data_IF_604937765357
#
_entry.id   IF_604937765357
#
_cell.length_a   1.000
_cell.length_b   1.000
_cell.length_c   1.000
_cell.angle_alpha   90.00
_cell.angle_beta   90.00
_cell.angle_gamma   90.00
#
_symmetry.space_group_name_H-M   'P 1'
#
loop_
_entity.id
_entity.type
_entity.pdbx_description
1 polymer ?
#
# COMPACT_ATOMS: atom_id res chain seq x y z
N UNK A 1 -23.69 23.01 43.01
CA UNK A 1 -23.87 22.56 41.26
C UNK A 1 -22.30 22.56 41.20
N UNK A 2 -21.78 21.02 41.84
CA UNK A 2 -20.70 20.49 41.69
C UNK A 2 -20.46 19.82 40.37
N UNK A 3 -20.25 20.02 39.31
CA UNK A 3 -20.17 19.69 38.04
C UNK A 3 -18.23 19.16 37.94
N UNK A 4 -18.22 18.23 37.67
CA UNK A 4 -16.93 17.77 36.90
C UNK A 4 -15.70 17.48 37.94
N UNK A 5 -16.49 15.98 38.86
CA UNK A 5 -15.51 14.95 39.19
C UNK A 5 -14.96 14.39 38.42
N UNK A 6 -13.77 14.41 38.08
CA UNK A 6 -12.78 13.48 36.98
C UNK A 6 -13.34 12.00 36.97
N UNK A 7 -13.09 11.88 38.65
CA UNK A 7 -13.24 10.41 38.67
C UNK A 7 -14.40 9.78 38.36
N UNK A 8 -15.65 10.37 38.31
CA UNK A 8 -16.93 9.59 38.17
C UNK A 8 -16.47 9.60 35.93
N UNK A 9 -15.93 10.06 35.31
CA UNK A 9 -15.86 10.17 34.06
C UNK A 9 -15.09 8.72 33.81
N UNK A 10 -14.25 8.30 34.23
CA UNK A 10 -13.01 7.18 34.64
C UNK A 10 -13.75 6.32 34.80
N UNK A 11 -14.75 6.38 35.92
CA UNK A 11 -15.32 4.97 36.29
C UNK A 11 -16.58 4.73 35.14
N UNK A 12 -17.17 5.52 34.10
CA UNK A 12 -17.73 5.17 33.22
C UNK A 12 -17.25 4.37 32.13
N UNK A 13 -16.13 5.31 31.73
CA UNK A 13 -15.05 4.22 30.74
C UNK A 13 -14.75 2.70 31.03
N UNK A 14 -14.66 2.98 32.35
CA UNK A 14 -14.33 1.28 32.74
C UNK A 14 -15.57 0.45 32.22
N UNK A 15 -16.85 0.78 33.11
CA UNK A 15 -18.14 0.15 33.36
C UNK A 15 -19.02 0.17 31.77
N UNK A 16 -18.06 0.75 30.44
CA UNK A 16 -18.14 0.75 29.02
C UNK A 16 -17.61 -0.72 28.60
N UNK A 17 -16.10 -0.85 29.15
CA UNK A 17 -15.15 -2.03 28.54
C UNK A 17 -15.78 -3.46 28.75
N UNK A 18 -16.35 -3.67 29.64
CA UNK A 18 -17.04 -5.04 30.21
C UNK A 18 -17.99 -5.55 29.38
N UNK A 19 -18.73 -5.00 28.44
CA UNK A 19 -19.70 -5.54 27.49
C UNK A 19 -18.75 -5.71 26.19
N UNK A 20 -18.08 -6.99 26.28
CA UNK A 20 -17.49 -7.84 25.08
C UNK A 20 -19.39 -8.42 24.77
N UNK A 21 -19.05 -8.52 23.53
CA UNK A 21 -20.34 -8.97 22.60
C UNK A 21 -20.14 -10.25 22.43
N UNK A 22 -20.86 -11.15 22.88
CA UNK A 22 -20.86 -12.75 22.81
C UNK A 22 -20.67 -12.92 21.79
N UNK A 23 -19.40 -13.67 21.11
CA UNK A 23 -19.62 -14.43 20.11
C UNK A 23 -20.33 -14.73 19.41
N UNK A 24 -20.93 -14.33 18.42
CA UNK A 24 -22.06 -15.38 17.67
C UNK A 24 -21.22 -16.54 17.14
N UNK A 25 -21.91 -17.59 17.70
CA UNK A 25 -20.76 -18.99 16.68
C UNK A 25 -21.83 -19.24 15.48
N UNK A 26 -20.74 -19.14 14.74
CA UNK A 26 -21.17 -19.59 13.13
C UNK A 26 -21.12 -20.96 12.97
N UNK A 27 -23.17 -21.08 12.28
CA UNK A 27 -23.22 -22.27 12.20
C UNK A 27 -22.57 -23.33 11.04
N UNK A 28 -21.41 -24.07 11.26
CA UNK A 28 -20.83 -25.58 10.43
C UNK A 28 -22.10 -25.50 9.24
N UNK A 29 -21.59 -25.83 8.20
CA UNK A 29 -22.25 -25.96 6.97
C UNK A 29 -21.35 -27.58 7.09
N UNK A 30 -22.36 -28.55 6.83
CA UNK A 30 -21.95 -29.69 7.06
C UNK A 30 -21.34 -30.06 5.46
N UNK A 31 -20.42 -30.73 4.88
CA UNK A 31 -20.50 -31.15 3.40
C UNK A 31 -21.18 -32.54 3.58
N UNK A 32 -21.48 -33.09 2.64
CA UNK A 32 -22.18 -34.29 2.02
C UNK A 32 -20.76 -34.66 1.62
N UNK A 33 -20.32 -36.00 1.86
CA UNK A 33 -19.23 -37.03 1.54
C UNK A 33 -20.45 -37.45 0.62
N UNK A 34 -19.51 -37.13 -0.66
CA UNK A 34 -20.53 -38.67 -2.27
C UNK A 34 -19.77 -39.50 -2.42
N UNK A 35 -19.48 -40.59 -1.56
CA UNK A 35 -18.44 -41.79 -1.76
C UNK A 35 -19.69 -42.41 -3.12
N UNK A 36 -18.94 -42.41 -4.81
CA UNK A 36 -19.99 -43.00 -5.69
C UNK A 36 -18.76 -44.04 -6.70
N UNK A 37 -18.41 -45.12 -6.04
CA UNK A 37 -17.72 -46.16 -6.60
C UNK A 37 -18.75 -46.35 -7.90
N UNK A 38 -17.59 -46.36 -9.25
CA UNK A 38 -18.55 -46.65 -10.78
C UNK A 38 -17.77 -47.11 -11.78
N UNK A 39 -17.07 -47.90 -11.42
CA UNK A 39 -16.41 -48.93 -13.29
C UNK A 39 -16.27 -48.68 -14.50
N UNK A 40 -15.27 -49.22 -14.84
CA UNK A 40 -15.29 -49.01 -16.27
C UNK A 40 -15.54 -49.72 -17.39
N UNK A 41 -16.00 -48.90 -18.30
CA UNK A 41 -16.31 -50.05 -20.26
C UNK A 41 -15.74 -48.61 -20.82
N UNK A 42 -14.64 -49.18 -21.33
CA UNK A 42 -14.07 -49.54 -22.60
C UNK A 42 -14.99 -49.15 -23.89
N UNK A 43 -14.33 -48.66 -24.84
CA UNK A 43 -14.43 -47.90 -25.94
C UNK A 43 -13.52 -47.52 -26.65
N UNK A 44 -12.67 -48.08 -27.92
CA UNK A 44 -12.07 -48.15 -28.58
C UNK A 44 -12.05 -46.86 -29.94
N UNK A 45 -11.78 -46.03 -30.19
CA UNK A 45 -11.65 -45.43 -31.43
C UNK A 45 -10.92 -43.93 -31.15
N UNK A 46 -9.48 -44.38 -31.93
CA UNK A 46 -8.80 -43.03 -31.96
C UNK A 46 -9.78 -42.89 -33.60
N UNK A 47 -10.17 -41.25 -33.96
CA UNK A 47 -9.58 -41.56 -35.10
C UNK A 47 -8.68 -40.48 -35.61
N UNK A 48 -7.66 -40.89 -35.87
CA UNK A 48 -6.41 -40.47 -36.58
C UNK A 48 -6.57 -39.15 -37.99
N UNK A 49 -6.52 -38.28 -37.05
CA UNK A 49 -6.47 -36.92 -38.51
C UNK A 49 -6.45 -35.58 -37.73
N UNK A 50 -5.55 -34.68 -37.62
CA UNK A 50 -5.67 -33.14 -37.86
C UNK A 50 -4.76 -32.74 -36.42
N UNK A 51 -3.40 -33.52 -36.68
CA UNK A 51 -2.23 -32.66 -35.78
C UNK A 51 -1.91 -31.67 -36.31
N UNK A 52 -1.91 -30.80 -37.60
CA UNK A 52 -1.91 -29.64 -38.17
C UNK A 52 -2.62 -27.81 -37.41
N UNK A 53 -4.00 -28.48 -36.74
CA UNK A 53 -4.31 -26.87 -36.54
C UNK A 53 -4.08 -26.55 -35.31
N UNK A 54 -3.16 -27.58 -34.29
CA UNK A 54 -2.71 -27.04 -32.96
C UNK A 54 -1.47 -26.50 -32.81
N UNK A 55 -0.26 -26.68 -33.95
CA UNK A 55 0.69 -25.98 -33.99
C UNK A 55 0.89 -24.82 -34.45
N UNK A 56 -0.53 -24.14 -34.92
CA UNK A 56 -0.62 -22.93 -35.66
C UNK A 56 -1.25 -22.14 -34.72
N UNK A 57 -1.67 -22.92 -33.54
CA UNK A 57 -2.53 -21.98 -32.74
C UNK A 57 -1.86 -21.73 -31.87
N UNK A 58 -0.90 -22.49 -31.48
CA UNK A 58 0.39 -22.11 -30.35
C UNK A 58 1.55 -21.03 -31.31
N UNK A 59 1.53 -20.86 -32.29
CA UNK A 59 2.77 -20.21 -32.99
C UNK A 59 1.85 -18.47 -32.86
N UNK A 60 0.99 -18.64 -33.03
CA UNK A 60 -0.06 -17.21 -33.40
C UNK A 60 -0.05 -16.91 -31.48
N UNK A 61 -0.60 -17.75 -30.91
CA UNK A 61 -0.76 -17.36 -29.20
C UNK A 61 1.10 -16.86 -28.72
N UNK A 62 1.83 -17.41 -29.32
CA UNK A 62 3.59 -17.01 -28.69
C UNK A 62 3.74 -15.53 -29.21
N UNK A 63 3.24 -15.23 -30.91
CA UNK A 63 3.44 -14.08 -31.45
C UNK A 63 2.61 -12.89 -30.59
N UNK A 64 1.43 -13.11 -30.59
CA UNK A 64 0.41 -12.33 -29.43
C UNK A 64 1.30 -12.13 -28.40
N UNK A 65 1.65 -12.85 -27.48
CA UNK A 65 1.96 -12.93 -26.11
C UNK A 65 3.69 -11.74 -26.67
N UNK A 66 4.46 -12.11 -26.77
CA UNK A 66 5.46 -11.61 -27.70
C UNK A 66 5.38 -9.88 -27.98
N UNK A 67 4.44 -9.60 -28.90
CA UNK A 67 3.93 -8.36 -29.24
C UNK A 67 3.25 -7.71 -27.92
N UNK A 68 2.38 -8.14 -27.21
CA UNK A 68 2.13 -7.49 -26.26
C UNK A 68 2.63 -7.06 -25.05
N UNK A 69 4.27 -8.20 -24.68
CA UNK A 69 5.32 -7.77 -23.53
C UNK A 69 5.76 -6.63 -24.41
N UNK A 70 6.33 -6.92 -25.78
CA UNK A 70 6.87 -5.49 -26.45
C UNK A 70 5.97 -3.94 -26.72
N UNK A 71 4.66 -3.95 -26.74
CA UNK A 71 3.93 -3.28 -26.79
C UNK A 71 2.86 -2.51 -25.79
N UNK A 72 2.73 -3.37 -25.03
CA UNK A 72 1.98 -3.13 -23.77
C UNK A 72 3.09 -2.92 -22.69
N UNK A 73 3.12 -1.78 -22.52
CA UNK A 73 4.09 -1.38 -21.57
C UNK A 73 3.10 -1.61 -19.92
N UNK A 74 3.26 -3.31 -19.56
CA UNK A 74 2.75 -3.76 -18.27
C UNK A 74 4.10 -3.93 -17.90
N UNK A 75 4.45 -2.71 -16.69
CA UNK A 75 5.58 -3.10 -16.03
C UNK A 75 4.91 -4.30 -15.13
N UNK A 76 5.26 -5.41 -15.14
CA UNK A 76 5.27 -6.60 -14.29
C UNK A 76 5.76 -6.16 -12.73
N UNK A 77 6.84 -5.99 -12.80
CA UNK A 77 7.52 -5.19 -11.70
C UNK A 77 6.99 -4.72 -10.65
N UNK A 78 5.85 -3.66 -10.93
CA UNK A 78 5.05 -3.02 -9.46
C UNK A 78 3.50 -3.35 -10.40
N UNK A 79 2.97 -4.41 -9.73
CA UNK A 79 1.44 -4.01 -9.78
C UNK A 79 0.78 -3.03 -9.30
N UNK A 80 1.23 -2.40 -8.45
CA UNK A 80 0.72 -1.23 -7.65
C UNK A 80 1.71 -0.23 -8.06
N UNK A 81 1.47 0.56 -9.04
CA UNK A 81 2.71 2.07 -9.68
C UNK A 81 2.45 2.61 -8.30
N UNK A 82 3.05 3.89 -8.20
CA UNK A 82 3.72 4.59 -7.38
C UNK A 82 2.47 5.20 -5.92
N UNK A 83 2.00 5.10 -5.47
CA UNK A 83 1.15 5.58 -4.77
C UNK A 83 0.85 7.39 -4.42
N UNK A 84 -0.12 7.37 -5.27
CA UNK A 84 -0.01 8.71 -5.74
C UNK A 84 -1.14 9.62 -5.31
N UNK A 85 -0.94 11.08 -4.42
CA UNK A 85 -1.30 12.09 -3.71
C UNK A 85 -2.28 12.86 -4.06
N UNK A 86 -3.09 12.86 -4.51
CA UNK A 86 -4.47 13.85 -4.92
C UNK A 86 -5.47 14.45 -4.05
N UNK A 87 -4.39 15.49 -3.06
CA UNK A 87 -5.70 15.93 -1.77
C UNK A 87 -4.99 15.30 -0.52
N UNK A 88 -5.31 14.80 1.00
CA UNK A 88 -4.49 14.05 1.79
C UNK A 88 -4.26 12.95 1.80
N UNK A 89 -3.16 12.83 1.88
CA UNK A 89 -2.72 11.04 1.87
C UNK A 89 -1.89 11.21 3.50
N UNK A 90 -1.91 10.17 4.61
CA UNK A 90 -1.21 9.81 5.55
C UNK A 90 -1.04 8.48 5.56
N UNK A 91 0.48 8.54 5.42
CA UNK A 91 1.08 7.18 5.84
C UNK A 91 1.90 6.61 7.12
N UNK A 92 1.20 5.44 8.12
CA UNK A 92 1.76 5.24 9.01
C UNK A 92 2.86 4.03 9.21
N UNK A 93 4.04 4.12 8.38
CA UNK A 93 4.81 3.11 8.74
C UNK A 93 6.02 3.55 9.55
N UNK A 94 6.82 1.97 9.62
CA UNK A 94 8.03 1.89 10.52
C UNK A 94 8.86 1.21 9.47
N UNK A 95 10.03 1.17 9.25
CA UNK A 95 11.30 0.73 8.77
C UNK A 95 11.19 0.56 6.84
N UNK A 96 9.56 1.04 6.46
CA UNK A 96 8.98 1.10 4.86
C UNK A 96 10.55 2.12 4.44
N UNK A 97 10.71 1.48 3.19
CA UNK A 97 10.84 2.09 1.82
C UNK A 97 9.82 1.73 0.59
N UNK A 98 9.62 3.18 -0.02
CA UNK A 98 8.74 3.28 -0.75
C UNK A 98 8.82 4.35 -1.66
N UNK A 99 8.22 4.84 -2.83
CA UNK A 99 8.43 5.82 -3.82
C UNK A 99 6.37 6.25 -4.02
N UNK A 100 6.01 7.16 -3.70
CA UNK A 100 5.59 8.46 -3.49
C UNK A 100 5.18 9.36 -4.62
N UNK A 101 4.26 9.64 -5.52
CA UNK A 101 3.99 10.28 -6.47
C UNK A 101 3.28 11.44 -5.96
N UNK A 102 3.81 12.57 -5.53
CA UNK A 102 2.68 13.95 -5.04
C UNK A 102 2.54 14.62 -6.22
N UNK A 103 1.25 15.12 -6.32
CA UNK A 103 0.60 15.77 -7.71
C UNK A 103 -0.38 16.99 -6.96
N UNK A 104 -0.05 18.06 -6.11
CA UNK A 104 -0.34 19.09 -5.81
C UNK A 104 -1.55 18.76 -4.21
N UNK A 105 -0.50 17.83 -4.14
CA UNK A 105 -1.40 17.51 -2.37
C UNK A 105 -0.57 17.43 -0.91
N UNK A 106 -1.25 17.47 -0.02
CA UNK A 106 -0.96 16.98 1.22
C UNK A 106 -0.43 15.97 1.73
N UNK A 107 1.16 15.71 2.26
CA UNK A 107 1.84 14.13 2.40
C UNK A 107 1.81 14.72 3.66
N UNK A 108 1.43 13.67 4.76
CA UNK A 108 2.09 13.17 6.02
C UNK A 108 2.76 11.79 5.94
N UNK A 109 3.73 11.47 6.63
CA UNK A 109 4.34 10.42 6.85
C UNK A 109 4.87 10.69 8.33
N UNK A 110 4.25 9.41 8.97
CA UNK A 110 3.95 9.15 10.36
C UNK A 110 4.72 7.90 10.75
N UNK A 111 5.92 7.79 11.36
CA UNK A 111 6.83 6.80 11.97
C UNK A 111 8.18 6.87 11.61
N UNK A 112 8.66 6.09 12.09
CA UNK A 112 10.22 5.93 12.55
C UNK A 112 11.08 5.09 11.17
N UNK A 113 12.08 5.19 11.03
CA UNK A 113 13.46 4.47 9.78
C UNK A 113 12.86 4.48 9.00
N UNK A 114 12.25 5.30 8.16
CA UNK A 114 11.80 4.93 6.92
C UNK A 114 12.61 5.45 6.13
N UNK A 115 12.18 4.78 4.83
CA UNK A 115 12.91 5.72 3.34
C UNK A 115 12.41 6.09 2.24
N UNK A 116 11.80 7.63 1.67
CA UNK A 116 10.45 7.70 1.06
C UNK A 116 11.78 8.57 0.13
N UNK A 117 11.20 8.22 -1.64
CA UNK A 117 11.57 9.16 -2.54
C UNK A 117 10.00 9.79 -2.67
N UNK A 118 10.08 11.04 -2.85
CA UNK A 118 8.62 11.88 -3.19
C UNK A 118 8.79 12.26 -4.66
N UNK A 119 8.19 11.86 -5.84
CA UNK A 119 8.08 12.37 -6.92
C UNK A 119 6.85 13.44 -7.21
N UNK A 120 7.48 14.54 -7.72
CA UNK A 120 6.72 15.63 -8.82
C UNK A 120 6.03 16.91 -7.51
N UNK A 121 5.34 17.14 -7.17
CA UNK A 121 5.24 18.53 -6.53
C UNK A 121 4.39 18.01 -5.54
N UNK A 122 4.14 18.33 -4.30
CA UNK A 122 3.41 18.77 -3.13
C UNK A 122 3.46 19.85 -2.70
N UNK A 123 1.83 20.36 -2.16
CA UNK A 123 1.96 21.21 -1.50
C UNK A 123 2.40 21.29 -0.25
N UNK A 124 2.01 20.34 0.60
CA UNK A 124 2.76 20.16 1.61
C UNK A 124 3.24 18.97 2.20
N UNK A 125 4.67 18.94 2.72
CA UNK A 125 4.98 17.86 3.18
C UNK A 125 5.37 18.03 4.66
N UNK A 126 4.96 17.05 5.47
CA UNK A 126 5.23 16.70 6.61
C UNK A 126 5.83 15.44 7.58
N UNK A 127 6.78 15.38 7.92
CA UNK A 127 7.40 14.46 8.25
C UNK A 127 7.30 14.12 10.23
N UNK A 128 6.76 13.11 10.52
CA UNK A 128 6.88 12.46 12.30
C UNK A 128 7.75 11.38 12.38
N UNK A 129 8.41 11.73 13.44
CA UNK A 129 9.46 10.56 13.59
C UNK A 129 10.70 10.49 14.20
N UNK A 130 11.15 9.57 13.78
CA UNK A 130 12.64 9.77 14.09
C UNK A 130 13.23 8.54 12.97
N UNK A 131 14.54 9.35 12.59
CA UNK A 131 15.45 8.71 11.66
C UNK A 131 14.42 8.39 10.32
N UNK A 132 13.89 9.31 9.67
CA UNK A 132 13.41 9.08 8.52
C UNK A 132 14.39 9.38 7.72
N UNK A 133 14.08 9.13 6.06
CA UNK A 133 15.27 9.59 5.26
C UNK A 133 13.91 9.87 4.11
N UNK A 134 14.06 11.07 3.87
CA UNK A 134 12.79 11.48 2.94
C UNK A 134 13.93 12.24 1.55
N UNK A 135 13.55 12.23 0.50
CA UNK A 135 14.01 12.48 -0.84
C UNK A 135 12.86 13.14 -1.42
N UNK A 136 12.73 14.36 -1.78
CA UNK A 136 11.24 15.03 -2.32
C UNK A 136 12.08 16.11 -3.83
N UNK A 137 10.93 15.66 -4.84
CA UNK A 137 11.64 16.53 -6.08
C UNK A 137 10.82 17.82 -5.77
N UNK A 138 9.68 18.24 -5.03
CA UNK A 138 9.40 19.89 -4.82
C UNK A 138 8.27 19.91 -3.94
N UNK A 139 8.66 21.20 -2.99
CA UNK A 139 7.18 21.30 -2.19
C UNK A 139 7.14 22.33 -2.18
N UNK A 140 6.28 22.92 -1.11
CA UNK A 140 5.41 24.54 -1.11
C UNK A 140 6.27 24.62 0.48
N UNK A 141 5.96 23.05 1.48
CA UNK A 141 5.98 23.22 2.54
C UNK A 141 6.59 22.43 2.61
N UNK A 142 7.67 22.09 3.77
CA UNK A 142 7.97 21.19 3.98
C UNK A 142 8.65 21.29 5.79
N UNK A 143 8.16 20.40 6.60
CA UNK A 143 8.31 19.98 7.96
C UNK A 143 8.39 18.93 8.82
N UNK A 144 9.61 18.78 9.48
CA UNK A 144 9.99 17.80 10.22
C UNK A 144 9.70 17.81 11.96
N UNK A 145 9.26 16.79 12.18
CA UNK A 145 8.98 16.71 13.68
C UNK A 145 9.36 15.64 14.32
N UNK A 146 10.33 15.97 14.94
CA UNK A 146 11.05 14.59 15.39
C UNK A 146 12.69 14.55 15.92
N UNK A 147 13.18 13.68 15.86
CA UNK A 147 14.31 13.53 15.79
C UNK A 147 15.43 12.87 14.87
N UNK A 148 16.69 13.63 14.44
CA UNK A 148 17.42 12.64 13.21
C UNK A 148 16.75 12.41 12.10
N UNK A 149 15.95 12.91 11.48
CA UNK A 149 15.36 13.13 10.30
C UNK A 149 16.19 13.50 9.20
N UNK A 150 16.31 13.22 8.24
CA UNK A 150 16.95 14.36 6.77
C UNK A 150 16.32 13.81 5.77
N UNK A 151 15.82 15.28 5.11
CA UNK A 151 15.04 15.48 4.30
C UNK A 151 15.68 15.99 2.83
N UNK A 152 15.86 15.97 1.72
CA UNK A 152 16.39 16.36 0.99
C UNK A 152 15.20 16.87 -0.28
N UNK A 153 15.52 18.46 -1.05
CA UNK A 153 14.69 18.82 -1.78
C UNK A 153 15.28 18.85 -2.82
N UNK A 154 14.94 18.92 -4.23
CA UNK A 154 15.44 18.92 -5.53
C UNK A 154 15.46 20.41 -6.10
N UNK A 155 14.21 21.24 -6.00
CA UNK A 155 13.52 21.97 -6.74
C UNK A 155 12.51 23.11 -6.15
N UNK A 156 12.76 24.00 -6.45
CA UNK A 156 11.75 24.71 -5.50
C UNK A 156 12.35 25.97 -4.52
N UNK A 157 11.25 26.87 -3.48
CA UNK A 157 11.77 27.09 -2.43
C UNK A 157 10.82 27.18 -1.27
N UNK A 158 10.83 25.47 -0.26
CA UNK A 158 9.85 25.28 0.02
C UNK A 158 10.30 26.17 1.53
N UNK A 159 9.09 26.56 2.14
CA UNK A 159 8.88 27.34 3.50
C UNK A 159 9.34 26.07 4.52
N UNK A 160 10.53 26.01 5.04
CA UNK A 160 10.98 24.56 5.83
C UNK A 160 10.43 25.23 7.25
N UNK A 161 10.49 24.21 8.25
CA UNK A 161 10.23 23.93 9.56
C UNK A 161 10.93 22.64 10.01
N UNK A 162 11.41 22.71 11.37
CA UNK A 162 11.89 21.47 12.16
C UNK A 162 11.25 21.38 13.35
N UNK A 163 11.01 20.68 13.80
CA UNK A 163 11.05 21.13 15.67
C UNK A 163 11.83 19.49 15.95
N UNK A 164 12.46 19.60 16.64
CA UNK A 164 12.90 18.48 17.44
C UNK A 164 14.79 18.75 17.48
N UNK A 165 15.31 17.40 17.08
CA UNK A 165 16.58 17.58 17.55
C UNK A 165 17.36 16.78 16.34
N UNK A 166 18.45 17.22 15.90
CA UNK A 166 19.44 16.96 14.39
C UNK A 166 18.72 17.00 13.33
N UNK A 167 17.61 17.34 13.42
CA UNK A 167 16.98 17.25 11.55
C UNK A 167 17.67 18.50 10.86
N UNK A 168 17.53 17.57 9.61
CA UNK A 168 18.39 18.40 8.78
C UNK A 168 17.23 18.51 7.30
N UNK A 169 16.99 19.37 6.46
CA UNK A 169 16.41 20.03 5.33
C UNK A 169 17.38 20.65 4.61
N UNK A 170 17.97 20.26 3.62
CA UNK A 170 18.61 20.68 2.21
C UNK A 170 18.20 20.24 0.79
N UNK A 171 18.62 21.24 0.09
CA UNK A 171 18.64 21.46 -1.36
C UNK A 171 19.72 20.64 -1.86
N UNK A 172 19.21 19.35 -2.55
CA UNK A 172 20.34 18.26 -3.28
C UNK A 172 20.71 18.54 -4.43
#
# INVERSE_FOLDING_TARGET
>A
MDADDPEQYIRDLERGVSQTPEAEAFPASPHPLGTGSGRPLGGTGLPRRRAGALVIGFAAAIVLVSVFLKFGGFDFANPFGPTTVQGNLIMENSGATDTIACNDGDLKLDGDNNKYTVTGHCRRLEVFGSANHVTVESADTISAFGDDNAMIYHSGSPRISTTGNNDIVSHG
#
